data_IF_453920428064
#
_entry.id   IF_453920428064
#
_cell.length_a   1.000
_cell.length_b   1.000
_cell.length_c   1.000
_cell.angle_alpha   90.00
_cell.angle_beta   90.00
_cell.angle_gamma   90.00
#
_symmetry.space_group_name_H-M   'P 1'
#
loop_
_entity.id
_entity.type
_entity.pdbx_description
1 polymer ?
#
# COMPACT_ATOMS: atom_id res chain seq x y z
N UNK A 1 -10.57 -4.19 -18.54
CA UNK A 1 -9.65 -2.54 -18.71
C UNK A 1 -9.36 -1.79 -17.67
N UNK A 2 -8.22 -1.21 -17.55
CA UNK A 2 -7.48 -0.49 -16.54
C UNK A 2 -7.99 0.70 -16.07
N UNK A 3 -8.52 1.10 -14.79
CA UNK A 3 -8.55 2.28 -14.70
C UNK A 3 -7.86 3.28 -13.90
N UNK A 4 -7.39 3.66 -15.41
CA UNK A 4 -6.09 4.97 -15.02
C UNK A 4 -5.93 5.48 -14.63
N UNK A 5 -7.66 6.57 -13.85
CA UNK A 5 -7.42 7.63 -13.26
C UNK A 5 -8.10 7.25 -11.60
N UNK A 6 -8.03 7.89 -10.15
CA UNK A 6 -7.92 7.49 -9.43
C UNK A 6 -9.34 7.46 -9.27
N UNK A 7 -9.02 6.38 -8.39
CA UNK A 7 -10.53 5.84 -7.80
C UNK A 7 -10.94 6.63 -6.31
N UNK A 8 -12.17 7.06 -6.11
CA UNK A 8 -12.17 7.29 -4.50
C UNK A 8 -13.40 6.36 -4.30
N UNK A 9 -12.70 6.15 -2.66
CA UNK A 9 -13.73 5.39 -2.08
C UNK A 9 -14.05 6.05 -1.02
N UNK A 10 -15.62 5.76 -0.48
CA UNK A 10 -16.13 5.93 1.14
C UNK A 10 -15.42 4.85 1.94
N UNK A 11 -15.30 5.29 2.84
CA UNK A 11 -14.60 4.29 4.12
C UNK A 11 -15.41 4.63 5.35
N UNK A 12 -16.37 4.09 5.65
CA UNK A 12 -17.28 3.64 6.56
C UNK A 12 -17.14 3.31 8.26
N UNK A 13 -16.01 2.91 8.03
CA UNK A 13 -15.21 2.46 9.19
C UNK A 13 -13.90 2.29 9.47
N UNK A 14 -13.17 2.33 10.71
CA UNK A 14 -11.65 2.30 10.84
C UNK A 14 -11.65 1.51 12.10
N UNK A 15 -11.84 0.82 12.72
CA UNK A 15 -11.91 0.26 13.41
C UNK A 15 -11.26 -0.76 13.78
N UNK A 16 -10.20 -0.75 15.19
CA UNK A 16 -9.77 -1.91 15.24
C UNK A 16 -9.91 -3.52 15.39
N UNK A 17 -9.61 -4.29 14.61
CA UNK A 17 -9.97 -5.52 14.86
C UNK A 17 -8.91 -6.88 14.57
N UNK A 18 -9.11 -8.23 15.34
CA UNK A 18 -8.08 -8.98 15.29
C UNK A 18 -8.49 -9.58 14.14
N UNK A 19 -9.40 -9.79 13.84
CA UNK A 19 -10.13 -10.94 12.86
C UNK A 19 -9.43 -10.49 11.14
N UNK A 20 -10.41 -11.64 10.43
CA UNK A 20 -9.85 -11.35 8.84
C UNK A 20 -11.03 -10.06 8.13
N UNK A 21 -10.56 -8.85 7.77
CA UNK A 21 -12.04 -8.36 7.05
C UNK A 21 -11.97 -8.25 5.58
N UNK A 22 -12.88 -8.41 4.88
CA UNK A 22 -13.75 -8.60 3.79
C UNK A 22 -13.40 -7.91 3.25
N UNK A 23 -12.93 -7.12 2.63
CA UNK A 23 -12.56 -5.93 2.02
C UNK A 23 -13.38 -5.21 0.82
N UNK A 24 -13.70 -4.25 -0.13
CA UNK A 24 -14.48 -4.08 -1.28
C UNK A 24 -13.56 -4.56 -2.39
N UNK A 25 -12.55 -3.97 -2.11
CA UNK A 25 -11.29 -4.20 -3.42
C UNK A 25 -10.27 -4.44 -3.04
N UNK A 26 -9.00 -5.25 -3.81
CA UNK A 26 -8.08 -5.84 -3.43
C UNK A 26 -7.05 -5.36 -4.34
N UNK A 27 -5.57 -4.12 -3.96
CA UNK A 27 -5.41 -3.88 -2.60
C UNK A 27 -6.57 -3.49 -1.78
N UNK A 28 -7.13 -3.30 -0.43
CA UNK A 28 -8.18 -2.58 0.29
C UNK A 28 -7.42 -1.15 0.59
N UNK A 29 -7.95 0.09 0.72
CA UNK A 29 -7.71 1.12 0.30
C UNK A 29 -8.19 1.72 2.27
N UNK A 30 -8.43 0.58 2.58
CA UNK A 30 -9.10 1.39 4.04
C UNK A 30 -10.55 0.47 4.67
N UNK A 31 -10.57 0.80 5.91
CA UNK A 31 -11.52 -0.13 6.18
C UNK A 31 -11.14 -0.04 7.90
N UNK A 32 -11.87 -1.30 8.55
CA UNK A 32 -11.39 -2.14 9.49
C UNK A 32 -9.96 -2.69 9.29
N UNK A 33 -9.02 -2.34 10.53
CA UNK A 33 -7.81 -2.76 10.71
C UNK A 33 -7.13 -3.33 11.59
N UNK A 34 -6.20 -4.38 11.79
CA UNK A 34 -5.48 -4.63 12.93
C UNK A 34 -4.94 -3.12 13.75
N UNK A 35 -4.76 -3.36 14.79
CA UNK A 35 -4.44 -2.80 15.92
C UNK A 35 -2.51 -2.08 15.66
N UNK A 36 -1.88 -2.93 14.88
CA UNK A 36 -0.89 -2.38 14.48
C UNK A 36 -0.70 -2.26 12.91
N UNK A 37 0.41 -1.66 12.86
CA UNK A 37 0.34 -1.08 10.81
C UNK A 37 1.66 -2.26 10.29
N UNK A 38 2.37 -1.96 9.27
CA UNK A 38 2.93 -2.70 8.63
C UNK A 38 4.45 -1.71 8.61
N UNK A 39 5.57 -1.82 9.18
CA UNK A 39 6.82 -0.96 8.90
C UNK A 39 6.42 -0.87 7.19
N UNK A 40 6.95 0.66 6.87
CA UNK A 40 6.85 0.98 5.92
C UNK A 40 8.36 0.30 4.85
N UNK A 41 8.32 0.22 3.89
CA UNK A 41 9.82 -0.02 3.44
C UNK A 41 9.47 -1.22 1.87
N UNK A 42 10.27 -1.60 1.54
CA UNK A 42 10.86 -2.84 0.34
C UNK A 42 10.41 -3.97 0.22
N UNK A 43 9.44 -4.64 0.07
CA UNK A 43 9.07 -6.22 0.45
C UNK A 43 9.16 -7.02 -0.94
N UNK A 44 9.65 -7.99 -0.77
CA UNK A 44 9.82 -9.20 -1.54
C UNK A 44 8.58 -9.98 -1.32
N UNK A 45 7.95 -10.29 -0.28
CA UNK A 45 6.86 -10.78 0.52
C UNK A 45 5.46 -10.28 0.56
N UNK A 46 4.57 -10.94 0.15
CA UNK A 46 2.90 -10.19 1.09
C UNK A 46 2.69 -9.69 1.99
N UNK A 47 2.27 -8.66 2.19
CA UNK A 47 1.72 -8.54 3.27
C UNK A 47 0.03 -8.82 4.08
N UNK A 48 0.31 -8.63 5.32
CA UNK A 48 -1.07 -8.72 5.66
C UNK A 48 -2.37 -7.29 5.64
N UNK A 49 -3.09 -7.44 4.71
CA UNK A 49 -4.13 -6.85 4.01
C UNK A 49 -4.28 -5.42 5.67
N UNK A 50 -4.58 -6.19 6.69
CA UNK A 50 -5.12 -5.59 7.34
C UNK A 50 -4.50 -4.93 8.36
N UNK A 51 -2.87 -5.11 8.15
CA UNK A 51 -2.06 -3.99 9.24
C UNK A 51 -1.51 -3.17 8.17
N UNK A 52 -1.42 -3.72 6.78
CA UNK A 52 -0.95 -2.50 5.48
C UNK A 52 -1.87 -1.32 5.19
N UNK A 53 -3.78 -1.60 5.26
CA UNK A 53 -4.91 -1.03 6.13
C UNK A 53 -4.13 0.05 6.89
N UNK A 54 -3.79 -0.36 8.22
CA UNK A 54 -3.24 0.58 9.38
C UNK A 54 -2.24 1.47 8.81
N UNK A 55 -1.33 0.72 7.84
CA UNK A 55 -0.03 2.03 7.17
C UNK A 55 -0.57 3.04 6.06
N UNK A 56 -1.97 2.71 5.74
CA UNK A 56 -2.75 3.56 4.97
C UNK A 56 -2.86 4.70 5.84
N UNK A 57 -3.74 4.08 7.00
CA UNK A 57 -4.09 5.08 8.30
C UNK A 57 -3.33 6.35 8.66
N UNK A 58 -1.73 5.80 8.80
CA UNK A 58 -0.96 6.55 8.77
C UNK A 58 -0.32 7.71 7.34
N UNK A 59 -0.80 7.46 6.98
CA UNK A 59 -0.39 8.16 5.69
C UNK A 59 0.29 7.45 5.08
N UNK A 60 0.40 6.38 4.56
CA UNK A 60 1.28 5.64 3.58
C UNK A 60 0.39 5.65 2.44
N UNK A 61 1.38 5.16 1.90
CA UNK A 61 1.01 4.61 0.19
C UNK A 61 1.51 3.14 -0.05
N UNK A 62 0.74 2.61 -0.64
CA UNK A 62 0.90 1.20 -0.81
C UNK A 62 1.03 0.40 -2.07
N UNK A 63 2.27 0.40 -2.70
CA UNK A 63 2.23 -0.18 -4.28
C UNK A 63 2.60 -1.36 -4.27
N UNK A 64 1.57 -2.34 -5.01
CA UNK A 64 1.50 -3.91 -5.31
C UNK A 64 1.58 -3.50 -6.48
N UNK A 65 2.23 -4.77 -6.95
CA UNK A 65 2.36 -5.41 -8.00
C UNK A 65 2.15 -7.30 -7.70
N UNK A 66 1.66 -7.36 -9.13
CA UNK A 66 1.46 -8.81 -9.28
C UNK A 66 2.50 -9.89 -9.23
N UNK A 67 2.95 -10.98 -8.77
CA UNK A 67 4.00 -11.65 -8.18
C UNK A 67 4.69 -11.87 -9.49
N UNK A 68 3.86 -12.15 -10.60
CA UNK A 68 5.01 -12.50 -11.94
C UNK A 68 4.91 -11.46 -13.07
N UNK A 69 4.87 -10.22 -12.38
CA UNK A 69 5.56 -8.87 -13.04
C UNK A 69 7.12 -9.25 -13.23
N UNK A 70 7.25 -8.37 -14.37
CA UNK A 70 8.45 -8.25 -15.02
C UNK A 70 9.45 -8.03 -14.42
N UNK A 71 10.72 -8.92 -14.38
CA UNK A 71 11.96 -7.96 -13.80
C UNK A 71 12.04 -6.69 -13.83
N UNK A 72 12.63 -6.24 -15.15
CA UNK A 72 12.51 -4.85 -15.33
C UNK A 72 11.26 -3.60 -14.84
N UNK A 73 10.01 -4.60 -15.00
CA UNK A 73 9.31 -3.35 -14.05
C UNK A 73 9.57 -3.35 -12.60
N UNK A 74 9.59 -4.42 -12.34
CA UNK A 74 9.91 -4.61 -10.04
C UNK A 74 10.81 -3.52 -10.15
N UNK A 75 12.50 -3.36 -11.13
CA UNK A 75 13.75 -2.73 -11.20
C UNK A 75 12.90 -1.28 -10.90
N UNK A 76 12.34 -0.81 -11.97
CA UNK A 76 11.33 0.29 -12.00
C UNK A 76 10.89 0.82 -10.37
N UNK A 77 9.85 -0.04 -10.43
CA UNK A 77 9.39 0.74 -8.91
C UNK A 77 10.28 0.71 -7.73
N UNK A 78 11.17 -0.50 -7.46
CA UNK A 78 12.16 -0.17 -6.64
C UNK A 78 12.98 1.08 -6.39
N UNK A 79 13.87 1.25 -7.42
CA UNK A 79 14.06 2.88 -7.96
C UNK A 79 13.52 3.61 -7.66
N UNK A 80 12.57 3.85 -8.45
CA UNK A 80 11.52 4.97 -7.83
C UNK A 80 10.78 5.20 -6.52
N UNK A 81 10.67 3.88 -5.83
CA UNK A 81 10.14 4.44 -4.64
C UNK A 81 11.28 4.14 -3.33
N UNK A 82 12.19 3.87 -3.31
CA UNK A 82 13.19 3.29 -2.78
C UNK A 82 13.71 5.03 -2.07
N UNK A 83 13.86 5.01 -1.00
CA UNK A 83 13.70 5.99 0.19
C UNK A 83 12.91 6.94 0.51
N UNK A 84 11.72 6.59 0.10
CA UNK A 84 10.45 7.26 0.66
C UNK A 84 10.42 6.44 1.86
N UNK A 85 10.01 7.35 3.08
CA UNK A 85 9.80 6.41 4.54
C UNK A 85 8.21 6.07 4.61
N UNK A 86 7.33 6.61 3.61
CA UNK A 86 5.98 6.45 3.76
C UNK A 86 5.38 5.67 2.84
N UNK A 87 6.06 4.88 1.71
CA UNK A 87 5.86 4.02 0.88
C UNK A 87 5.74 2.18 1.47
N UNK A 88 5.03 1.68 1.29
CA UNK A 88 5.01 -0.07 1.46
C UNK A 88 4.72 -0.51 -0.42
N UNK A 89 5.82 -0.94 -0.61
CA UNK A 89 6.31 -1.99 -1.86
C UNK A 89 5.84 -3.27 -1.47
N UNK A 90 5.01 -4.24 -2.47
CA UNK A 90 4.70 -5.32 -1.76
C UNK A 90 4.77 -6.40 -3.05
N UNK A 91 4.70 -7.65 -3.14
CA UNK A 91 3.95 -8.06 -4.10
C UNK A 91 2.16 -8.40 -3.45
N UNK A 92 1.42 -8.73 -4.52
CA UNK A 92 -0.03 -9.06 -3.85
C UNK A 92 -0.55 -10.13 -4.90
N UNK A 93 -1.26 -11.30 -4.56
CA UNK A 93 -1.30 -11.96 -5.79
C UNK A 93 -2.67 -12.29 -6.09
N UNK A 94 -3.44 -11.44 -5.37
CA UNK A 94 -5.29 -11.74 -5.60
C UNK A 94 -5.26 -10.26 -6.61
N UNK A 95 -4.57 -8.82 -6.77
CA UNK A 95 -5.18 -8.61 -7.87
C UNK A 95 -4.75 -8.23 -9.21
N UNK A 96 -5.63 -7.95 -9.61
CA UNK A 96 -6.43 -7.92 -11.14
C UNK A 96 -5.49 -7.20 -12.31
N UNK A 97 -5.09 -6.31 -11.64
CA UNK A 97 -3.70 -5.48 -12.57
C UNK A 97 -2.37 -5.74 -11.97
N UNK A 98 -1.60 -4.99 -13.10
CA UNK A 98 0.31 -5.49 -13.01
C UNK A 98 0.62 -4.73 -11.64
N UNK A 99 0.20 -3.44 -11.57
CA UNK A 99 0.71 -2.78 -10.65
C UNK A 99 -1.05 -1.68 -9.94
N UNK A 100 -1.20 -1.95 -8.86
CA UNK A 100 -1.82 -0.70 -8.20
C UNK A 100 -1.39 0.00 -6.84
N UNK A 101 -2.14 1.38 -6.67
CA UNK A 101 -0.99 1.86 -5.80
C UNK A 101 -2.21 2.18 -4.80
N UNK A 102 -2.39 2.52 -3.50
CA UNK A 102 -3.54 2.76 -2.73
C UNK A 102 -3.09 3.32 -1.87
N UNK A 103 -3.82 4.76 -1.39
CA UNK A 103 -3.64 5.28 -0.01
C UNK A 103 -5.39 5.35 1.08
N UNK A 104 -5.21 5.76 1.99
CA UNK A 104 -6.40 5.92 2.53
C UNK A 104 -7.68 6.57 1.88
N UNK A 105 -8.88 5.47 1.73
CA UNK A 105 -9.57 6.00 0.45
C UNK A 105 -9.29 6.43 -1.29
N UNK A 106 -8.21 6.15 -1.35
CA UNK A 106 -7.85 6.31 -2.81
C UNK A 106 -7.29 5.08 -3.64
N UNK A 107 -6.88 5.18 -4.79
CA UNK A 107 -6.47 3.81 -5.48
C UNK A 107 -6.36 4.09 -6.92
N UNK A 108 -5.19 3.52 -7.83
CA UNK A 108 -5.17 3.78 -9.06
C UNK A 108 -4.91 2.34 -9.67
N UNK A 109 -5.47 1.50 -10.32
CA UNK A 109 -4.89 0.18 -11.02
C UNK A 109 -4.14 1.04 -12.50
N UNK A 110 -2.92 0.35 -12.52
CA UNK A 110 -1.42 0.89 -13.73
C UNK A 110 -1.19 -0.52 -14.70
N UNK A 111 -1.08 -0.10 -15.54
CA UNK A 111 0.04 -1.50 -16.43
C UNK A 111 0.95 -1.26 -16.37
N UNK A 112 1.67 -0.08 -16.34
CA UNK A 112 3.12 0.34 -16.23
C UNK A 112 3.90 1.77 -15.26
N UNK A 113 4.55 1.18 -15.07
CA UNK A 113 4.92 2.38 -13.84
C UNK A 113 6.12 3.93 -14.73
N UNK A 114 5.50 3.63 -16.26
CA UNK A 114 6.19 4.59 -17.43
C UNK A 114 5.87 5.47 -17.11
N UNK A 115 4.13 5.51 -17.09
CA UNK A 115 3.48 6.84 -17.78
C UNK A 115 3.19 8.06 -16.44
N UNK A 116 3.91 8.12 -15.65
CA UNK A 116 4.26 9.03 -14.56
C UNK A 116 3.29 9.24 -13.61
N UNK A 117 2.23 8.33 -14.06
CA UNK A 117 0.69 8.50 -12.88
C UNK A 117 1.16 7.97 -11.76
N UNK A 118 1.43 7.15 -11.36
CA UNK A 118 2.23 6.17 -10.10
C UNK A 118 3.36 7.55 -9.23
N UNK A 119 4.15 8.24 -10.00
CA UNK A 119 5.14 8.98 -9.17
C UNK A 119 4.12 10.05 -8.78
N UNK A 120 2.91 10.80 -9.87
CA UNK A 120 1.85 11.81 -9.01
C UNK A 120 1.05 10.96 -8.15
N UNK A 121 0.69 10.38 -8.23
CA UNK A 121 -0.42 9.35 -7.21
C UNK A 121 0.48 9.54 -5.85
N UNK A 122 1.55 9.20 -5.41
CA UNK A 122 2.79 8.95 -4.71
C UNK A 122 2.50 10.67 -3.80
N UNK A 123 3.40 11.21 -4.67
CA UNK A 123 3.46 12.04 -4.36
C UNK A 123 2.33 13.61 -3.64
N UNK A 124 1.50 13.29 -4.48
CA UNK A 124 -0.32 13.73 -3.63
C UNK A 124 -0.56 13.41 -2.58
N UNK A 125 -0.78 11.93 -2.14
CA UNK A 125 -1.35 10.93 -1.26
C UNK A 125 -1.05 10.66 -0.57
N UNK A 126 0.58 10.56 -0.25
CA UNK A 126 1.47 10.54 1.08
C UNK A 126 0.85 11.38 2.33
N UNK A 127 0.56 11.19 3.04
CA UNK A 127 0.26 12.12 4.29
C UNK A 127 -0.61 12.95 3.70
N UNK A 128 -1.54 12.74 2.67
CA UNK A 128 -2.68 13.63 2.28
C UNK A 128 -3.79 13.46 3.11
N UNK A 129 -4.62 14.29 2.92
CA UNK A 129 -6.03 14.98 3.61
C UNK A 129 -7.11 13.96 3.68
N UNK A 130 -6.81 12.79 3.10
CA UNK A 130 -7.79 11.62 3.37
C UNK A 130 -7.50 10.97 4.46
N UNK A 131 -6.26 10.58 4.68
CA UNK A 131 -5.78 9.73 5.59
C UNK A 131 -6.30 10.71 7.00
N UNK A 132 -6.93 9.69 8.23
CA UNK A 132 -7.26 10.33 9.42
C UNK A 132 -6.34 10.12 10.18
N UNK A 133 -4.95 9.71 9.87
CA UNK A 133 -3.88 9.69 10.94
C UNK A 133 -2.65 10.50 10.08
N UNK A 134 -2.68 11.06 9.22
CA UNK A 134 -1.71 11.74 8.36
C UNK A 134 -0.37 12.31 9.28
N UNK A 135 0.63 11.66 9.06
CA UNK A 135 1.59 12.65 9.24
C UNK A 135 2.27 11.50 10.81
N UNK A 136 1.62 10.56 11.05
CA UNK A 136 2.33 9.77 12.04
C UNK A 136 2.70 8.97 10.90
N UNK A 137 4.27 8.44 12.27
CA UNK A 137 4.92 7.49 11.23
C UNK A 137 4.98 5.85 11.18
N UNK A 138 5.46 5.77 10.06
CA UNK A 138 5.09 4.26 9.76
C UNK A 138 6.43 3.30 9.74
N UNK A 139 7.00 4.07 10.53
CA UNK A 139 8.17 2.82 11.54
C UNK A 139 7.82 2.11 12.49
N UNK A 140 8.74 1.29 13.48
CA UNK A 140 8.38 0.54 14.13
C UNK A 140 6.91 -0.66 14.20
N UNK A 141 6.56 -0.61 13.12
CA UNK A 141 5.15 -1.45 13.32
C UNK A 141 5.95 -2.99 12.96
N UNK A 142 5.08 -4.09 12.72
CA UNK A 142 5.30 -5.24 12.46
C UNK A 142 6.13 -5.37 10.49
N UNK A 143 7.25 -6.27 10.53
CA UNK A 143 7.45 -6.14 8.99
C UNK A 143 8.94 -5.67 9.47
N UNK A 144 10.12 -6.62 8.58
CA UNK A 144 11.30 -6.57 8.51
C UNK A 144 11.61 -6.41 7.40
N UNK A 145 11.57 -5.54 6.30
CA UNK A 145 12.10 -5.99 4.88
C UNK A 145 13.67 -6.63 4.30
N UNK A 146 13.44 -6.88 3.88
CA UNK A 146 12.62 -7.22 2.56
C UNK A 146 11.65 -8.58 2.43
N UNK A 147 12.46 -9.50 3.79
CA UNK A 147 11.57 -10.67 3.28
C UNK A 147 11.34 -11.21 4.50
N UNK A 148 10.85 -10.00 5.80
CA UNK A 148 9.98 -11.12 7.18
C UNK A 148 8.85 -9.85 7.34
N UNK A 149 7.43 -10.39 6.96
CA UNK A 149 6.83 -9.08 7.47
C UNK A 149 5.82 -9.22 8.75
N UNK A 150 6.56 -10.36 9.32
CA UNK A 150 5.83 -10.36 10.95
C UNK A 150 6.30 -9.85 11.96
N UNK A 151 7.63 -10.48 11.83
CA UNK A 151 8.44 -9.72 13.31
C UNK A 151 8.32 -8.13 13.65
N UNK A 152 8.02 -7.78 14.62
CA UNK A 152 7.74 -6.52 15.34
C UNK A 152 9.01 -5.49 15.19
N UNK A 153 8.93 -4.62 14.65
CA UNK A 153 10.45 -3.80 14.05
C UNK A 153 10.25 -2.81 14.91
N UNK A 154 11.50 -2.75 16.01
CA UNK A 154 11.49 -2.10 17.10
C UNK A 154 13.11 -0.77 16.97
#
# INVERSE_FOLDING_TARGET
MYKRQVEYLVITSREHTDENVDYPTIPPAGGDHLGIWHTCGIYKVELLDEAAVHSLEHGAVWVTYQPEIQKEELIKLTTMLSGNPKILLSPHSQQGSPIVATAWGRRIELETSDNGKLEKFVDFFVDGEAAPEAGITCDRGIGRPPNDPYTLNR
#
